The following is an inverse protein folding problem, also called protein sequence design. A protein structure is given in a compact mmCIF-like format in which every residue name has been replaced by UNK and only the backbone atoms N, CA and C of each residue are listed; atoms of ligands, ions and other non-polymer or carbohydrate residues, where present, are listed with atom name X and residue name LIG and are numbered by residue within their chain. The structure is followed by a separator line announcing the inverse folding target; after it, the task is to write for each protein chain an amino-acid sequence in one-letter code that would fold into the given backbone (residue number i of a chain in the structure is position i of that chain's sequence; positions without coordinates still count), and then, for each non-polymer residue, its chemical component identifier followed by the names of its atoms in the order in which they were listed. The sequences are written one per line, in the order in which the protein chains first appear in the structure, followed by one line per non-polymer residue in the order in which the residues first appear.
data_IF_894053391207
#
_entry.id   IF_894053391207
#
_cell.length_a   1.000
_cell.length_b   1.000
_cell.length_c   1.000
_cell.angle_alpha   90.00
_cell.angle_beta   90.00
_cell.angle_gamma   90.00
#
_symmetry.space_group_name_H-M   'P 1'
#
loop_
_entity.id
_entity.type
_entity.pdbx_description
1 polymer ?
#
# COMPACT_ATOMS: atom_id res chain seq x y z
N UNK A 1 -5.41 -7.66 6.22
CA UNK A 1 -4.79 -8.06 4.89
C UNK A 1 -3.61 -7.48 5.13
N UNK A 2 -3.36 -5.95 4.97
CA UNK A 2 -2.21 -5.23 4.77
C UNK A 2 -1.19 -5.58 5.87
N UNK A 3 -0.79 -6.03 7.03
CA UNK A 3 -0.39 -6.80 7.85
C UNK A 3 0.18 -8.49 6.95
N UNK A 4 -0.65 -9.06 6.58
CA UNK A 4 -0.35 -10.20 5.69
C UNK A 4 0.29 -10.16 4.61
N UNK A 5 0.18 -9.41 3.82
CA UNK A 5 0.85 -9.21 2.72
C UNK A 5 2.10 -8.87 3.21
N UNK A 6 2.51 -8.38 3.98
CA UNK A 6 4.20 -7.97 4.90
C UNK A 6 4.50 -8.83 5.25
N UNK A 7 3.80 -9.55 6.08
CA UNK A 7 4.78 -10.73 6.32
C UNK A 7 4.66 -11.48 5.45
N UNK A 8 3.67 -11.99 4.26
CA UNK A 8 4.28 -13.46 3.45
C UNK A 8 5.48 -12.58 2.80
N UNK A 9 5.54 -11.25 2.26
CA UNK A 9 6.74 -10.57 1.87
C UNK A 9 8.27 -11.15 2.48
N UNK A 10 8.17 -10.51 3.77
CA UNK A 10 9.07 -10.71 4.89
C UNK A 10 9.40 -12.02 4.96
N UNK A 11 8.71 -12.93 4.89
CA UNK A 11 8.87 -14.64 5.07
C UNK A 11 9.49 -14.84 3.96
N UNK A 12 8.86 -14.79 2.40
CA UNK A 12 9.14 -14.94 1.24
C UNK A 12 10.74 -14.53 1.08
N UNK A 13 11.35 -13.44 1.46
CA UNK A 13 12.46 -12.61 1.40
C UNK A 13 13.62 -13.55 2.57
N UNK A 14 13.05 -13.46 3.78
CA UNK A 14 13.33 -13.57 4.40
C UNK A 14 14.17 -15.65 4.31
N UNK A 15 13.19 -16.25 3.96
CA UNK A 15 13.69 -17.85 3.68
C UNK A 15 14.67 -17.85 2.56
N UNK A 16 15.50 -17.15 2.52
CA UNK A 16 16.79 -17.17 1.40
C UNK A 16 17.29 -17.27 2.19
N UNK A 17 17.78 -16.81 3.75
CA UNK A 17 18.99 -16.93 4.73
C UNK A 17 18.51 -17.70 5.59
N UNK A 18 19.70 -18.67 6.15
CA UNK A 18 19.20 -19.36 7.41
C UNK A 18 19.42 -18.49 8.31
N UNK A 19 18.52 -18.69 9.27
CA UNK A 19 18.13 -17.66 10.13
C UNK A 19 17.92 -18.14 11.75
N UNK A 20 17.83 -19.49 11.81
CA UNK A 20 17.32 -20.47 12.89
C UNK A 20 18.15 -19.84 14.32
N UNK A 21 19.60 -19.76 14.35
CA UNK A 21 20.21 -19.59 15.54
C UNK A 21 20.54 -18.34 15.73
N UNK A 22 20.23 -17.73 14.20
CA UNK A 22 20.83 -15.92 13.98
C UNK A 22 19.43 -15.11 14.60
N UNK A 23 20.51 -14.02 15.29
CA UNK A 23 20.17 -12.68 15.37
C UNK A 23 19.91 -11.78 14.16
N UNK A 24 18.49 -10.97 14.19
CA UNK A 24 18.12 -9.95 12.95
C UNK A 24 17.98 -8.47 13.65
N UNK A 25 18.80 -8.05 13.59
CA UNK A 25 18.95 -6.34 13.85
C UNK A 25 18.12 -5.66 12.70
N UNK A 26 17.26 -4.52 12.16
CA UNK A 26 16.52 -3.95 11.22
C UNK A 26 16.87 -2.80 11.92
N UNK A 27 16.74 -1.76 10.59
CA UNK A 27 17.13 -0.14 10.74
C UNK A 27 15.76 0.22 10.29
N UNK A 28 15.40 0.93 11.08
CA UNK A 28 13.83 1.77 10.59
C UNK A 28 14.13 2.24 8.85
N UNK A 29 12.85 2.45 8.46
CA UNK A 29 13.07 3.07 6.68
C UNK A 29 13.60 4.46 6.91
N UNK A 30 13.82 5.06 5.86
CA UNK A 30 14.71 6.13 5.57
C UNK A 30 13.22 6.85 5.69
N UNK A 31 12.63 6.53 4.53
CA UNK A 31 11.62 7.37 4.17
C UNK A 31 10.15 6.84 4.75
N UNK A 32 9.40 8.27 5.65
CA UNK A 32 8.52 7.66 6.28
C UNK A 32 7.22 8.25 5.43
N UNK A 33 6.62 6.49 5.30
CA UNK A 33 5.59 6.44 4.30
C UNK A 33 3.94 6.21 5.23
N UNK A 34 4.57 6.87 6.98
CA UNK A 34 2.83 6.68 7.44
C UNK A 34 2.48 5.29 7.67
N UNK A 35 2.88 3.77 7.36
CA UNK A 35 2.61 3.02 7.38
C UNK A 35 3.61 2.19 8.10
N UNK A 36 4.79 2.27 8.21
CA UNK A 36 6.60 2.14 8.65
C UNK A 36 6.57 1.10 9.92
N UNK A 37 5.24 1.91 10.81
CA UNK A 37 5.01 0.43 12.28
C UNK A 37 4.22 -0.43 11.63
N UNK A 38 3.60 -0.94 10.79
CA UNK A 38 3.00 -2.17 10.44
C UNK A 38 4.21 -2.72 9.82
N UNK A 39 4.98 -2.77 9.03
CA UNK A 39 6.44 -3.54 8.74
C UNK A 39 7.08 -3.98 9.77
N UNK A 40 7.74 -2.95 10.99
CA UNK A 40 8.15 -3.09 11.72
C UNK A 40 7.66 -3.84 12.76
N UNK A 41 6.30 -3.88 12.77
CA UNK A 41 5.11 -5.01 13.92
C UNK A 41 5.44 -6.25 13.32
N UNK A 42 5.35 -6.31 11.95
CA UNK A 42 5.48 -8.09 11.44
C UNK A 42 7.19 -8.51 11.68
N UNK A 43 7.89 -7.39 11.51
CA UNK A 43 9.68 -7.70 11.52
C UNK A 43 9.71 -8.71 13.10
N UNK A 44 8.69 -7.83 14.49
CA UNK A 44 8.87 -8.26 15.25
C UNK A 44 8.40 -9.24 15.91
N UNK A 45 7.75 -9.93 14.69
CA UNK A 45 6.93 -11.46 15.30
C UNK A 45 7.86 -12.57 14.94
N UNK A 46 9.11 -12.16 13.83
CA UNK A 46 9.98 -13.46 13.31
C UNK A 46 10.73 -14.18 14.23
N UNK A 47 10.58 -14.01 15.69
CA UNK A 47 11.37 -14.65 16.85
C UNK A 47 9.97 -15.62 16.91
N UNK A 48 8.69 -15.49 17.12
CA UNK A 48 7.49 -15.82 17.65
C UNK A 48 7.21 -16.92 16.59
N UNK A 49 7.87 -16.89 15.76
CA UNK A 49 7.73 -18.29 14.43
C UNK A 49 9.16 -19.26 14.23
N UNK A 50 9.74 -18.84 14.97
CA UNK A 50 11.62 -19.27 14.97
C UNK A 50 12.09 -19.18 13.98
N UNK A 51 11.75 -17.79 12.63
CA UNK A 51 12.41 -17.59 11.77
C UNK A 51 14.16 -16.99 12.39
N UNK A 52 14.26 -16.32 13.55
CA UNK A 52 15.56 -16.10 14.21
C UNK A 52 15.61 -16.05 15.95
N UNK A 53 16.47 -16.55 16.43
CA UNK A 53 16.70 -16.23 17.93
C UNK A 53 16.05 -15.15 18.38
N UNK A 54 16.24 -14.10 18.15
CA UNK A 54 15.56 -12.45 18.64
C UNK A 54 16.04 -11.56 17.22
N UNK A 55 15.27 -10.62 17.14
CA UNK A 55 15.18 -9.36 16.91
C UNK A 55 15.06 -8.34 17.93
N UNK A 56 16.19 -7.32 17.09
CA UNK A 56 16.71 -6.06 17.63
C UNK A 56 16.11 -5.00 16.48
N UNK A 57 15.80 -3.77 16.82
CA UNK A 57 15.88 -2.39 16.59
C UNK A 57 17.22 -1.98 16.77
N UNK A 58 18.08 -1.57 15.40
CA UNK A 58 19.23 -1.24 15.54
C UNK A 58 19.17 0.28 15.93
N UNK A 59 20.02 -0.08 17.46
CA UNK A 59 20.32 2.02 17.92
C UNK A 59 21.78 1.99 17.54
N UNK A 60 22.06 3.09 17.75
CA UNK A 60 23.31 3.46 17.46
C UNK A 60 24.70 2.64 18.38
N UNK A 61 24.06 2.35 19.41
CA UNK A 61 24.84 1.72 20.68
C UNK A 61 25.09 0.26 20.85
N UNK A 62 24.77 -0.41 19.15
CA UNK A 62 24.46 -2.18 19.22
C UNK A 62 25.58 -2.44 18.10
N UNK A 63 27.02 -2.60 19.16
CA UNK A 63 27.85 -3.78 18.52
C UNK A 63 27.39 -4.87 18.48
N UNK A 64 27.02 -5.82 17.75
CA UNK A 64 26.80 -7.20 17.52
C UNK A 64 27.98 -7.89 17.95
N UNK A 65 28.24 -8.66 19.82
CA UNK A 65 29.18 -9.28 19.68
C UNK A 65 29.16 -10.97 18.94
N UNK A 66 30.29 -11.04 18.40
CA UNK A 66 30.51 -12.39 18.02
C UNK A 66 29.52 -13.47 17.69
N UNK A 67 27.96 -13.10 17.31
CA UNK A 67 27.31 -14.10 17.33
C UNK A 67 26.46 -14.27 15.56
N UNK A 68 26.15 -14.95 15.21
CA UNK A 68 25.98 -14.68 13.45
C UNK A 68 24.55 -14.22 13.86
N UNK A 69 24.71 -13.13 13.27
CA UNK A 69 23.55 -12.03 12.78
C UNK A 69 23.66 -11.43 11.36
N UNK A 70 22.40 -10.67 10.87
CA UNK A 70 22.09 -10.25 9.99
C UNK A 70 21.40 -8.91 10.16
N UNK A 71 21.73 -7.96 9.42
CA UNK A 71 20.57 -6.58 9.27
C UNK A 71 20.03 -6.10 7.81
N UNK A 72 18.45 -6.37 8.66
CA UNK A 72 17.38 -6.25 7.58
C UNK A 72 17.14 -4.69 7.74
N UNK A 73 17.56 -4.06 6.01
CA UNK A 73 17.29 -3.07 5.89
C UNK A 73 16.04 -3.34 4.79
N UNK A 74 15.19 -2.30 5.06
CA UNK A 74 13.67 -2.12 4.75
C UNK A 74 13.04 -0.52 4.03
N UNK A 75 12.61 -0.77 2.74
CA UNK A 75 12.23 0.66 2.29
C UNK A 75 10.75 0.75 1.62
N UNK A 76 10.16 0.91 2.35
CA UNK A 76 8.58 1.03 1.79
C UNK A 76 9.02 1.50 0.18
N UNK A 77 8.50 1.12 -0.87
CA UNK A 77 8.13 1.42 -2.23
C UNK A 77 6.63 1.91 -2.63
N UNK A 78 5.42 1.27 -2.39
CA UNK A 78 4.31 1.26 -2.64
C UNK A 78 3.43 0.61 -1.78
N UNK A 79 2.25 1.35 -1.32
CA UNK A 79 1.04 0.67 -1.29
C UNK A 79 -0.32 1.14 -1.71
N UNK A 80 -0.95 0.31 -2.55
CA UNK A 80 -2.28 0.56 -2.92
C UNK A 80 -3.21 0.02 -2.75
N UNK A 81 -4.92 0.64 -2.86
CA UNK A 81 -5.54 -0.22 -2.30
C UNK A 81 -6.74 0.38 -3.87
N UNK A 82 -7.12 -0.37 -4.01
CA UNK A 82 -8.15 -0.78 -5.37
C UNK A 82 -9.26 -0.99 -4.96
N UNK A 83 -10.42 -0.42 -5.47
CA UNK A 83 -11.69 -1.08 -5.58
C UNK A 83 -12.19 -0.95 -7.20
N UNK A 84 -12.41 -2.60 -7.27
CA UNK A 84 -13.01 -2.45 -8.66
C UNK A 84 -14.47 -3.34 -8.95
N UNK A 85 -15.49 -2.38 -9.25
CA UNK A 85 -16.47 -3.05 -9.76
C UNK A 85 -17.12 -3.31 -10.77
N UNK A 86 -17.61 -4.50 -11.33
CA UNK A 86 -18.50 -5.12 -12.39
C UNK A 86 -19.04 -4.37 -12.30
N UNK A 87 -19.29 -3.78 -14.13
CA UNK A 87 -20.13 -3.08 -14.60
C UNK A 87 -21.64 -3.22 -14.95
N UNK A 88 -21.75 -4.36 -14.67
CA UNK A 88 -23.25 -5.30 -15.26
C UNK A 88 -24.15 -5.80 -13.79
N UNK A 89 -23.52 -4.93 -12.90
CA UNK A 89 -24.32 -5.21 -11.89
C UNK A 89 -24.52 -4.28 -10.18
N UNK A 90 -24.99 -3.62 -10.21
CA UNK A 90 -25.03 -2.40 -9.23
C UNK A 90 -25.16 -2.79 -8.31
N UNK A 91 -25.31 -4.52 -7.69
CA UNK A 91 -25.61 -4.77 -6.24
C UNK A 91 -24.75 -6.09 -6.40
N UNK A 92 -23.79 -6.52 -6.96
CA UNK A 92 -22.89 -6.92 -6.68
C UNK A 92 -21.47 -6.69 -6.00
N UNK A 93 -21.19 -7.56 -5.04
CA UNK A 93 -19.98 -7.00 -4.24
C UNK A 93 -18.64 -6.20 -4.95
N UNK A 94 -18.31 -5.43 -4.71
CA UNK A 94 -17.13 -5.08 -5.09
C UNK A 94 -15.61 -5.72 -4.45
N UNK A 95 -14.69 -5.82 -5.83
CA UNK A 95 -13.38 -6.55 -5.18
C UNK A 95 -12.69 -5.47 -4.91
N UNK A 96 -12.18 -5.71 -3.88
CA UNK A 96 -10.78 -4.36 -3.29
C UNK A 96 -9.55 -5.62 -3.24
N UNK A 97 -8.99 -4.98 -4.44
CA UNK A 97 -7.32 -5.19 -4.47
C UNK A 97 -6.17 -4.21 -3.36
N UNK A 98 -5.39 -4.80 -3.04
CA UNK A 98 -4.70 -4.61 -1.74
C UNK A 98 -3.22 -4.62 -2.48
N UNK A 99 -2.68 -3.95 -2.91
CA UNK A 99 -1.55 -4.43 -3.27
C UNK A 99 0.00 -3.58 -2.76
N UNK A 100 1.28 -4.40 -2.25
CA UNK A 100 2.66 -3.87 -1.84
C UNK A 100 3.18 -3.75 -2.41
N UNK A 101 4.82 -2.81 -2.22
CA UNK A 101 6.10 -2.92 -2.91
C UNK A 101 6.83 -2.33 -1.67
N UNK A 102 7.81 -3.74 -1.86
CA UNK A 102 9.47 -3.65 -0.48
C UNK A 102 10.32 -3.51 -0.70
N UNK A 103 11.32 -2.97 -0.99
CA UNK A 103 12.20 -3.04 -0.95
C UNK A 103 13.06 -3.70 0.07
N UNK A 104 13.97 -5.11 0.11
CA UNK A 104 14.45 -5.50 1.09
C UNK A 104 15.71 -5.58 0.98
N UNK A 105 17.00 -5.33 1.53
CA UNK A 105 18.57 -5.56 1.46
C UNK A 105 18.66 -6.53 3.04
N UNK A 106 19.51 -7.48 2.99
CA UNK A 106 19.65 -8.17 4.65
C UNK A 106 21.49 -7.94 4.22
N UNK A 107 21.92 -7.63 5.24
CA UNK A 107 23.53 -7.69 5.31
C UNK A 107 23.78 -9.45 6.12
N UNK A 108 25.17 -10.19 5.93
CA UNK A 108 25.60 -10.68 7.22
C UNK A 108 26.51 -9.79 7.88
N UNK A 109 27.30 -10.12 8.92
CA UNK A 109 27.57 -10.01 10.17
C UNK A 109 28.76 -8.94 9.57
N UNK A 110 29.73 -9.89 8.72
CA UNK A 110 30.80 -9.34 7.19
C UNK A 110 30.48 -7.48 7.07
N UNK A 111 29.15 -7.22 6.51
CA UNK A 111 28.30 -6.52 6.26
C UNK A 111 27.95 -6.59 4.68
N UNK A 112 28.67 -7.80 4.29
CA UNK A 112 28.65 -8.50 2.58
C UNK A 112 26.66 -8.80 2.76
N UNK A 113 25.90 -8.10 1.24
CA UNK A 113 24.69 -8.36 0.68
C UNK A 113 24.76 -9.33 0.88
N UNK A 114 23.35 -10.52 1.52
CA UNK A 114 23.19 -11.70 1.22
C UNK A 114 21.77 -11.85 0.94
N UNK A 115 21.30 -10.69 0.54
CA UNK A 115 20.07 -10.69 0.07
C UNK A 115 19.53 -9.26 -0.65
N UNK A 116 19.05 -8.97 -1.67
CA UNK A 116 18.90 -7.58 -2.18
C UNK A 116 17.71 -7.52 -3.13
N UNK A 117 16.11 -7.34 -3.18
CA UNK A 117 15.05 -7.23 -3.77
C UNK A 117 14.39 -6.36 -3.82
N UNK A 118 13.89 -5.99 -4.61
CA UNK A 118 12.32 -5.24 -4.60
C UNK A 118 11.20 -6.47 -4.44
N UNK A 119 9.90 -7.09 -3.74
CA UNK A 119 9.39 -7.78 -3.54
C UNK A 119 8.39 -7.14 -3.59
N UNK A 120 7.11 -7.59 -4.31
CA UNK A 120 5.69 -7.34 -4.70
C UNK A 120 4.82 -8.02 -4.41
N UNK A 121 3.28 -8.07 -3.69
CA UNK A 121 2.29 -8.98 -3.39
C UNK A 121 0.78 -8.09 -3.46
N UNK A 122 -0.22 -8.75 -3.88
CA UNK A 122 -1.38 -8.48 -3.28
C UNK A 122 -1.99 -9.63 -2.92
N UNK A 123 -3.52 -9.00 -2.18
CA UNK A 123 -4.27 -9.52 -2.20
C UNK A 123 -5.85 -9.06 -2.08
N UNK A 124 -6.94 -10.08 -2.71
CA UNK A 124 -7.74 -9.53 -3.01
C UNK A 124 -9.32 -10.13 -1.92
N UNK A 125 -10.28 -9.02 -1.34
CA UNK A 125 -11.11 -9.90 -1.33
C UNK A 125 -12.75 -8.92 -1.81
N UNK A 126 -13.82 -9.39 -1.37
CA UNK A 126 -15.43 -9.09 -2.13
C UNK A 126 -16.13 -8.40 -0.45
N UNK A 127 -16.03 -7.27 -0.88
CA UNK A 127 -17.35 -6.52 -0.09
C UNK A 127 -18.00 -5.62 -0.69
N UNK A 128 -18.89 -5.45 0.49
CA UNK A 128 -20.00 -4.44 -0.16
C UNK A 128 -19.99 -3.08 -0.16
N UNK A 129 -20.52 -2.56 -1.11
CA UNK A 129 -20.47 -0.91 -1.36
C UNK A 129 -20.64 0.08 -0.13
N UNK A 130 -21.23 -0.16 1.11
CA UNK A 130 -21.45 0.35 2.00
C UNK A 130 -20.60 -0.32 3.33
N UNK A 131 -19.86 -1.17 2.73
CA UNK A 131 -18.42 -1.98 4.08
C UNK A 131 -17.27 -0.65 3.53
N UNK A 132 -17.09 -0.43 2.36
CA UNK A 132 -15.86 0.44 2.06
C UNK A 132 -15.90 1.65 3.23
N UNK A 133 -16.41 2.43 4.20
CA UNK A 133 -16.40 3.24 4.87
C UNK A 133 -15.84 2.41 6.09
N UNK A 134 -16.36 1.42 6.74
CA UNK A 134 -15.84 0.61 7.67
C UNK A 134 -14.32 -0.13 7.64
N UNK A 135 -14.40 -0.25 6.49
CA UNK A 135 -12.81 -0.92 6.60
C UNK A 135 -11.55 0.05 6.10
N UNK A 136 -11.91 1.21 5.57
CA UNK A 136 -11.17 2.42 5.63
C UNK A 136 -10.84 3.16 6.96
N UNK A 137 -9.61 3.83 7.20
CA UNK A 137 -9.40 4.13 8.75
C UNK A 137 -9.29 5.59 7.71
N UNK A 138 -9.88 6.37 8.16
CA UNK A 138 -9.49 8.40 7.64
C UNK A 138 -8.65 8.85 8.74
N UNK A 139 -7.99 7.90 9.80
CA UNK A 139 -6.67 8.59 10.23
C UNK A 139 -5.46 7.96 9.88
N UNK A 140 -5.57 7.16 9.08
CA UNK A 140 -4.01 6.46 8.07
C UNK A 140 -4.77 6.48 6.94
N UNK A 141 -3.96 7.63 6.34
CA UNK A 141 -4.06 8.17 4.81
C UNK A 141 -3.76 6.66 3.27
N UNK A 142 -2.94 5.64 4.12
CA UNK A 142 -2.59 4.85 3.42
C UNK A 142 -3.88 3.77 3.28
N UNK A 143 -4.72 3.82 3.76
CA UNK A 143 -5.64 3.02 4.26
C UNK A 143 -7.21 3.16 2.83
N UNK A 144 -6.96 4.76 2.82
CA UNK A 144 -7.94 5.05 1.58
C UNK A 144 -7.85 4.66 0.32
N UNK A 145 -8.69 4.18 -0.65
CA UNK A 145 -8.79 3.75 -1.89
C UNK A 145 -9.69 5.01 -3.00
N UNK A 146 -8.99 4.81 -3.97
CA UNK A 146 -9.90 5.61 -5.21
C UNK A 146 -11.39 4.60 -4.90
N UNK A 147 -11.98 5.73 -4.67
CA UNK A 147 -13.64 5.07 -4.41
C UNK A 147 -14.05 5.35 -6.31
N UNK A 148 -14.57 4.16 -6.69
CA UNK A 148 -15.97 3.64 -7.47
C UNK A 148 -17.05 5.10 -7.85
N UNK A 149 -16.74 6.21 -8.60
CA UNK A 149 -17.90 7.37 -8.26
C UNK A 149 -18.61 6.92 -8.81
N UNK A 150 -19.83 7.42 -8.05
CA UNK A 150 -21.32 7.28 -9.00
C UNK A 150 -20.87 8.30 -10.27
N UNK A 151 -20.79 8.15 -11.53
CA UNK A 151 -20.94 8.84 -12.63
C UNK A 151 -22.01 10.17 -12.74
N UNK A 152 -22.97 9.90 -11.76
CA UNK A 152 -24.08 10.78 -12.39
C UNK A 152 -24.10 12.06 -12.10
N UNK A 153 -23.31 12.89 -11.04
CA UNK A 153 -23.07 14.75 -11.41
C UNK A 153 -22.13 14.88 -12.32
N UNK A 154 -21.63 13.99 -12.72
CA UNK A 154 -20.93 14.57 -14.16
C UNK A 154 -21.66 14.53 -15.57
N UNK A 155 -22.29 13.28 -15.84
CA UNK A 155 -22.79 13.46 -16.77
C UNK A 155 -23.66 14.31 -17.48
N UNK A 156 -24.40 15.51 -16.27
CA UNK A 156 -25.80 16.10 -17.00
C UNK A 156 -25.37 17.46 -17.03
N UNK A 157 -23.68 17.98 -16.13
CA UNK A 157 -23.98 19.33 -16.35
C UNK A 157 -23.15 19.50 -17.99
N UNK A 158 -22.26 18.89 -18.88
CA UNK A 158 -22.22 18.31 -20.23
C UNK A 158 -23.10 18.95 -21.15
N UNK A 159 -24.53 18.61 -20.78
CA UNK A 159 -25.65 19.01 -21.95
C UNK A 159 -26.12 20.16 -21.44
N UNK A 160 -26.02 20.52 -20.23
CA UNK A 160 -26.80 21.61 -19.77
C UNK A 160 -25.63 22.53 -20.13
N UNK A 161 -24.57 22.69 -19.90
CA UNK A 161 -23.49 23.76 -20.51
C UNK A 161 -23.53 24.13 -21.66
N UNK A 162 -23.62 23.11 -22.75
CA UNK A 162 -23.57 23.42 -24.37
C UNK A 162 -25.10 24.18 -24.68
N UNK A 163 -26.43 23.20 -23.83
CA UNK A 163 -27.18 24.32 -24.17
C UNK A 163 -27.43 25.39 -23.94
N UNK A 164 -26.70 25.96 -22.97
CA UNK A 164 -26.61 27.77 -22.71
C UNK A 164 -25.85 28.12 -23.28
N UNK A 165 -25.37 27.66 -23.77
CA UNK A 165 -23.77 28.06 -24.35
C UNK A 165 -24.43 28.42 -26.05
N UNK A 166 -25.36 27.38 -26.63
CA UNK A 166 -25.93 27.67 -27.69
C UNK A 166 -26.77 28.50 -27.43
N UNK A 167 -28.18 28.58 -26.61
CA UNK A 167 -28.86 29.29 -26.57
C UNK A 167 -28.00 30.78 -26.87
N UNK A 168 -27.34 31.16 -25.88
CA UNK A 168 -26.31 32.45 -25.84
C UNK A 168 -26.33 32.79 -26.84
N UNK A 169 -25.49 31.75 -28.05
CA UNK A 169 -24.91 32.29 -29.05
C UNK A 169 -26.32 32.81 -30.05
N UNK A 170 -27.37 31.89 -30.10
CA UNK A 170 -28.47 32.13 -30.66
C UNK A 170 -29.18 33.34 -30.66
N UNK A 171 -29.66 33.47 -29.50
CA UNK A 171 -30.38 34.77 -28.90
C UNK A 171 -29.55 36.10 -29.29
N UNK A 172 -27.99 35.71 -29.05
CA UNK A 172 -26.91 37.04 -28.88
C UNK A 172 -27.19 37.47 -30.69
N UNK A 173 -27.10 36.42 -32.14
CA UNK A 173 -27.14 36.65 -33.03
C UNK A 173 -28.95 37.23 -33.19
N UNK A 174 -29.88 36.63 -32.41
CA UNK A 174 -31.02 37.16 -32.91
C UNK A 174 -31.11 38.67 -32.49
N UNK A 175 -30.60 39.05 -31.38
CA UNK A 175 -30.45 40.14 -30.88
C UNK A 175 -29.35 41.39 -31.43
N UNK A 176 -28.05 40.50 -32.03
CA UNK A 176 -27.90 41.73 -32.92
C UNK A 176 -28.25 42.01 -34.55
N UNK A 177 -29.00 41.26 -35.13
CA UNK A 177 -29.62 41.35 -36.19
C UNK A 177 -31.15 42.25 -36.28
N UNK A 178 -31.73 42.49 -34.87
CA UNK A 178 -32.67 43.14 -34.66
C UNK A 178 -32.86 44.45 -34.82
N UNK A 179 -31.87 44.77 -34.79
CA UNK A 179 -31.22 46.42 -34.92
C UNK A 179 -30.74 46.38 -36.58
#
# INVERSE_FOLDING_TARGET
MIQALFSKILLATLAEIDGDSARLYFQPAKTDAGYNWIIEDEIKKLPSIGRFAAVYRLSKEQNPDSTSWFLLQYNPVDLAILYQKDKRDSKSPINRLVSCSLSLTVYDGDGKVVVSKVANDSISDNINVDQIESVENKHYAFTVGPHPRKKFLKSLIEPVLISVITGGIVYSFYTFRSK
#
